data_IF_952277649758
#
_entry.id   IF_952277649758
#
_cell.length_a   1.000
_cell.length_b   1.000
_cell.length_c   1.000
_cell.angle_alpha   90.00
_cell.angle_beta   90.00
_cell.angle_gamma   90.00
#
_symmetry.space_group_name_H-M   'P 1'
#
loop_
_entity.id
_entity.type
_entity.pdbx_description
1 polymer ?
#
# COMPACT_ATOMS: atom_id res chain seq x y z
N UNK A 1 13.57 30.11 85.05
CA UNK A 1 13.65 30.93 83.73
C UNK A 1 13.77 29.56 82.61
N UNK A 2 12.51 29.26 82.66
CA UNK A 2 12.61 27.74 81.77
C UNK A 2 11.85 27.72 80.36
N UNK A 3 12.87 28.83 79.46
CA UNK A 3 12.20 29.02 78.27
C UNK A 3 13.23 28.63 77.03
N UNK A 4 14.07 27.69 77.23
CA UNK A 4 15.20 27.39 76.52
C UNK A 4 15.47 25.64 75.83
N UNK A 5 14.44 24.92 76.47
CA UNK A 5 14.70 23.22 76.23
C UNK A 5 13.85 23.31 75.46
N UNK A 6 12.64 23.71 74.89
CA UNK A 6 11.83 23.34 74.17
C UNK A 6 12.30 23.30 72.37
N UNK A 7 13.08 24.39 71.65
CA UNK A 7 13.71 24.27 70.46
C UNK A 7 14.08 23.49 70.03
N UNK A 8 14.94 22.33 70.63
CA UNK A 8 15.69 21.56 69.65
C UNK A 8 15.44 20.21 69.30
N UNK A 9 14.05 19.92 69.90
CA UNK A 9 13.61 18.56 69.64
C UNK A 9 12.82 18.81 68.50
N UNK A 10 12.01 19.72 68.56
CA UNK A 10 10.76 19.66 66.96
C UNK A 10 11.67 20.31 65.59
N UNK A 11 12.97 20.46 65.68
CA UNK A 11 13.61 20.73 64.36
C UNK A 11 14.47 19.51 64.09
N UNK A 12 14.58 18.45 64.75
CA UNK A 12 14.84 16.86 64.05
C UNK A 12 13.97 16.08 63.87
N UNK A 13 12.86 16.21 64.49
CA UNK A 13 11.74 15.28 63.85
C UNK A 13 11.38 15.78 62.78
N UNK A 14 10.96 17.42 62.18
CA UNK A 14 11.42 18.08 61.14
C UNK A 14 11.75 17.60 59.76
N UNK A 15 13.08 17.78 60.18
CA UNK A 15 14.17 17.20 59.29
C UNK A 15 14.02 15.51 58.95
N UNK A 16 13.93 14.63 59.74
CA UNK A 16 13.39 13.22 59.42
C UNK A 16 12.56 13.48 58.35
N UNK A 17 11.13 14.05 58.81
CA UNK A 17 9.79 13.77 57.67
C UNK A 17 10.42 14.33 56.28
N UNK A 18 11.17 15.29 56.23
CA UNK A 18 11.11 16.04 55.15
C UNK A 18 12.41 15.35 54.38
N UNK A 19 13.41 14.95 55.29
CA UNK A 19 14.33 13.50 54.57
C UNK A 19 13.10 12.32 53.79
N UNK A 20 12.34 11.86 54.68
CA UNK A 20 10.89 10.50 54.36
C UNK A 20 10.99 11.33 53.62
N UNK A 21 9.93 11.98 52.87
CA UNK A 21 9.39 12.50 51.88
C UNK A 21 10.26 12.87 50.89
N UNK A 22 11.59 13.39 50.90
CA UNK A 22 11.83 13.49 49.78
C UNK A 22 12.89 12.12 49.17
N UNK A 23 13.29 10.46 49.91
CA UNK A 23 13.45 9.48 49.23
C UNK A 23 11.94 8.90 48.38
N UNK A 24 10.72 9.30 49.10
CA UNK A 24 9.33 8.37 47.94
C UNK A 24 9.41 9.40 47.15
N UNK A 25 9.64 10.60 46.95
CA UNK A 25 9.58 11.14 45.24
C UNK A 25 10.85 10.52 44.34
N UNK A 26 11.46 10.37 44.77
CA UNK A 26 12.41 9.82 44.10
C UNK A 26 12.64 9.09 43.12
N UNK A 27 11.91 7.66 43.80
CA UNK A 27 11.48 6.22 43.37
C UNK A 27 10.15 5.97 42.26
N UNK A 28 9.37 7.32 42.12
CA UNK A 28 8.22 7.66 40.96
C UNK A 28 8.74 8.42 39.62
N UNK A 29 9.81 8.42 39.51
CA UNK A 29 10.48 9.07 38.57
C UNK A 29 11.07 8.29 36.71
N UNK A 30 11.25 6.85 37.55
CA UNK A 30 12.03 6.08 36.23
C UNK A 30 11.31 5.49 35.63
N UNK A 31 9.95 5.48 34.91
CA UNK A 31 9.63 5.00 33.40
C UNK A 31 10.30 5.44 33.10
N UNK A 32 11.35 4.59 32.65
CA UNK A 32 11.98 4.75 31.11
C UNK A 32 10.73 3.65 30.38
N UNK A 33 10.40 4.79 29.48
CA UNK A 33 9.45 4.25 28.65
C UNK A 33 10.80 4.09 27.02
N UNK A 34 10.46 2.67 27.36
CA UNK A 34 11.68 1.71 26.75
C UNK A 34 11.00 2.08 25.53
N UNK A 35 10.96 2.87 24.76
CA UNK A 35 10.38 2.83 23.33
C UNK A 35 11.16 1.17 22.42
N UNK A 36 10.16 0.36 22.45
CA UNK A 36 10.72 -0.96 21.59
C UNK A 36 10.82 -0.35 20.54
N UNK A 37 11.94 0.02 19.90
CA UNK A 37 12.08 -0.27 18.24
C UNK A 37 11.36 -1.17 17.79
N UNK A 38 10.25 -1.01 17.06
CA UNK A 38 9.76 -2.29 16.17
C UNK A 38 10.86 -2.48 15.30
N UNK A 39 10.96 -3.78 15.18
CA UNK A 39 12.20 -4.68 14.37
C UNK A 39 11.32 -4.08 12.98
N UNK A 40 12.32 -3.83 12.62
CA UNK A 40 12.75 -3.17 10.69
C UNK A 40 11.58 -3.34 9.92
N UNK A 41 10.37 -2.20 10.42
CA UNK A 41 9.40 -1.84 9.07
C UNK A 41 9.73 -1.61 7.70
N UNK A 42 9.03 -2.41 6.74
CA UNK A 42 9.82 -2.60 5.47
C UNK A 42 10.11 -0.73 4.92
N UNK A 43 10.86 -0.56 5.03
CA UNK A 43 11.24 0.47 4.00
C UNK A 43 11.41 0.52 2.46
N UNK A 44 10.51 1.26 2.08
CA UNK A 44 10.01 1.65 0.69
C UNK A 44 11.10 2.69 0.51
N UNK A 45 11.07 2.93 -0.73
CA UNK A 45 12.03 4.49 -1.19
C UNK A 45 11.39 4.95 -2.57
N UNK A 46 10.74 6.03 -2.55
CA UNK A 46 10.82 6.90 -3.68
C UNK A 46 11.99 6.39 -5.06
N UNK A 47 11.68 5.69 -5.99
CA UNK A 47 12.87 5.60 -7.15
C UNK A 47 12.74 6.55 -8.00
N UNK A 48 11.51 6.78 -8.85
CA UNK A 48 11.04 7.47 -9.91
C UNK A 48 10.14 8.67 -9.32
N UNK A 49 9.71 9.87 -9.51
CA UNK A 49 8.55 10.86 -9.64
C UNK A 49 8.88 11.60 -11.18
N UNK A 50 7.38 11.72 -11.65
CA UNK A 50 7.09 12.53 -12.81
C UNK A 50 5.57 13.78 -12.54
N UNK A 51 5.84 14.87 -12.34
CA UNK A 51 4.27 15.48 -12.13
C UNK A 51 3.69 15.60 -11.11
N UNK A 52 2.69 15.49 -10.81
CA UNK A 52 2.57 15.98 -9.05
C UNK A 52 2.21 14.64 -8.11
N UNK A 53 3.16 14.55 -7.54
CA UNK A 53 2.65 13.34 -6.52
C UNK A 53 2.99 13.70 -5.13
N UNK A 54 2.61 13.38 -4.14
CA UNK A 54 2.59 13.50 -2.63
C UNK A 54 2.77 12.54 -1.80
N UNK A 55 3.09 11.88 -0.70
CA UNK A 55 2.81 11.36 0.37
C UNK A 55 2.05 11.83 1.31
N UNK A 56 0.82 11.63 1.69
CA UNK A 56 -0.25 11.53 2.87
C UNK A 56 0.47 10.63 3.94
N UNK A 57 1.03 11.37 5.06
CA UNK A 57 1.61 10.64 6.16
C UNK A 57 0.72 11.37 7.55
N UNK A 58 -0.09 10.57 7.88
CA UNK A 58 -1.26 11.20 9.24
C UNK A 58 -1.96 12.23 8.27
N UNK A 59 -1.76 13.10 9.02
CA UNK A 59 -2.76 14.83 8.50
C UNK A 59 -1.58 15.41 8.06
N UNK A 60 -0.19 15.19 7.12
CA UNK A 60 0.53 15.44 6.79
C UNK A 60 0.69 15.11 5.09
N UNK A 61 0.99 16.20 4.39
CA UNK A 61 1.15 16.12 2.81
C UNK A 61 2.15 16.45 2.26
N UNK A 62 2.85 15.79 1.80
CA UNK A 62 4.28 15.47 2.16
C UNK A 62 4.95 15.61 0.45
N UNK A 63 5.51 17.18 -0.22
CA UNK A 63 5.74 16.70 -2.00
C UNK A 63 6.64 15.37 -1.78
N UNK A 64 6.41 14.45 -2.93
CA UNK A 64 7.05 13.42 -3.41
C UNK A 64 8.90 13.79 -4.07
N UNK A 65 9.57 13.30 -3.87
CA UNK A 65 10.64 13.59 -4.07
C UNK A 65 11.58 11.91 -4.00
N UNK A 66 12.84 11.98 -5.20
CA UNK A 66 13.46 10.44 -5.71
C UNK A 66 14.18 10.63 -3.60
N UNK A 67 14.24 9.16 -3.72
CA UNK A 67 14.74 8.61 -2.54
C UNK A 67 14.28 9.05 -1.04
N UNK A 68 13.00 9.68 -0.93
CA UNK A 68 12.13 9.70 0.03
C UNK A 68 11.50 8.57 0.33
N UNK A 69 11.59 8.24 2.15
CA UNK A 69 11.59 6.70 2.50
C UNK A 69 9.82 6.82 2.78
N UNK A 70 9.46 5.99 2.37
CA UNK A 70 7.97 5.56 2.61
C UNK A 70 7.80 4.44 3.79
N UNK A 71 6.83 4.56 4.75
CA UNK A 71 6.27 4.07 5.91
C UNK A 71 5.35 3.12 5.41
N UNK A 72 4.98 2.36 6.63
CA UNK A 72 3.77 1.52 6.98
C UNK A 72 3.00 2.72 7.03
N UNK A 73 1.52 2.52 6.49
CA UNK A 73 0.89 3.67 6.78
C UNK A 73 0.69 4.78 5.82
N UNK A 74 1.66 5.33 4.77
CA UNK A 74 1.53 6.11 3.75
C UNK A 74 0.90 5.96 3.05
N UNK A 75 0.37 6.99 2.27
CA UNK A 75 -0.54 6.68 0.79
C UNK A 75 -0.13 7.76 0.08
N UNK A 76 1.01 7.39 -1.17
CA UNK A 76 0.96 7.68 -1.93
C UNK A 76 0.35 8.43 -3.54
N UNK A 77 0.29 10.03 -3.42
CA UNK A 77 -1.12 10.18 -4.65
C UNK A 77 -0.55 10.50 -5.70
N UNK A 78 -0.89 10.36 -6.95
CA UNK A 78 -0.16 10.84 -7.82
C UNK A 78 -1.70 11.67 -8.66
N UNK A 79 -1.22 13.27 -9.39
CA UNK A 79 -2.38 13.76 -9.93
C UNK A 79 -2.53 13.38 -11.50
N UNK A 80 -3.21 14.34 -12.04
CA UNK A 80 -3.00 13.90 -13.59
C UNK A 80 -1.94 13.68 -14.60
N UNK A 81 -1.61 12.75 -15.49
CA UNK A 81 -0.42 12.76 -15.91
C UNK A 81 0.94 12.68 -15.23
N UNK A 82 0.50 11.85 -13.59
CA UNK A 82 1.83 12.09 -12.90
C UNK A 82 2.11 10.69 -12.47
N UNK A 83 3.19 10.34 -11.97
CA UNK A 83 3.62 8.90 -12.03
C UNK A 83 4.60 8.56 -11.19
N UNK A 84 4.62 7.66 -10.04
CA UNK A 84 5.58 7.40 -8.91
C UNK A 84 5.88 5.87 -8.78
N UNK A 85 7.62 5.43 -8.85
CA UNK A 85 7.30 4.48 -8.62
C UNK A 85 8.18 4.48 -7.62
N UNK A 86 8.13 3.02 -6.93
CA UNK A 86 8.34 2.52 -5.08
C UNK A 86 8.91 1.31 -5.40
N UNK A 87 10.28 1.42 -4.31
CA UNK A 87 10.87 -0.05 -4.34
C UNK A 87 11.03 -0.73 -3.01
N UNK A 88 11.15 -2.06 -2.59
CA UNK A 88 11.06 -2.50 -1.68
C UNK A 88 11.73 -4.06 -1.70
N UNK A 89 12.48 -3.52 -0.12
CA UNK A 89 12.82 -4.78 -0.22
C UNK A 89 14.20 -5.66 -1.12
N UNK A 90 15.11 -4.90 -1.20
CA UNK A 90 16.28 -4.47 -2.21
C UNK A 90 15.79 -5.05 -3.45
N UNK A 91 14.61 -4.22 -3.92
CA UNK A 91 14.31 -3.92 -5.25
C UNK A 91 13.65 -5.47 -5.74
N UNK A 92 12.88 -6.58 -4.39
CA UNK A 92 12.21 -7.47 -4.53
C UNK A 92 10.84 -6.84 -5.32
N UNK A 93 10.31 -5.48 -4.91
CA UNK A 93 8.64 -5.27 -5.17
C UNK A 93 9.46 -3.87 -5.58
N UNK A 94 9.41 -3.62 -7.41
CA UNK A 94 8.81 -2.65 -8.18
C UNK A 94 7.27 -2.04 -8.11
N UNK A 95 7.17 -1.03 -7.88
CA UNK A 95 5.90 -0.62 -8.06
C UNK A 95 5.50 0.42 -8.62
N UNK A 96 4.98 1.00 -10.09
CA UNK A 96 4.53 2.01 -10.69
C UNK A 96 3.16 2.48 -10.18
N UNK A 97 2.85 3.50 -9.83
CA UNK A 97 1.67 3.62 -9.26
C UNK A 97 1.66 5.16 -9.97
N UNK A 98 0.19 4.70 -10.98
CA UNK A 98 0.02 6.06 -12.57
C UNK A 98 -1.05 7.04 -11.85
N UNK A 99 -1.29 7.25 -12.79
CA UNK A 99 -2.09 8.90 -12.98
C UNK A 99 -3.10 9.15 -12.04
N UNK A 100 -3.79 9.85 -11.22
CA UNK A 100 -4.51 9.81 -10.82
C UNK A 100 -5.33 8.53 -9.73
N UNK A 101 -4.30 8.64 -8.93
CA UNK A 101 -4.27 7.13 -7.98
C UNK A 101 -4.13 7.50 -6.37
N UNK A 102 -4.33 6.24 -5.91
CA UNK A 102 -4.26 6.54 -4.37
C UNK A 102 -4.05 5.61 -3.86
N UNK A 103 -2.25 5.32 -3.49
CA UNK A 103 -2.09 3.79 -3.43
C UNK A 103 -1.33 3.71 -1.75
N UNK A 104 -2.16 3.34 -1.11
CA UNK A 104 -1.45 3.16 0.64
C UNK A 104 -0.63 1.93 0.76
N UNK A 105 0.03 2.07 1.31
CA UNK A 105 1.39 0.85 1.81
C UNK A 105 1.18 0.82 3.33
N UNK A 106 0.62 -0.51 3.86
CA UNK A 106 0.33 -1.25 5.29
C UNK A 106 1.44 -2.49 5.06
N UNK A 107 2.07 -2.90 6.60
CA UNK A 107 2.48 -4.02 6.82
C UNK A 107 1.61 -4.66 8.00
N UNK A 108 1.42 -5.94 7.27
CA UNK A 108 0.49 -6.72 8.38
C UNK A 108 0.84 -7.95 8.28
N UNK A 109 1.10 -7.69 10.00
CA UNK A 109 1.94 -9.95 10.61
C UNK A 109 3.44 -10.04 8.94
N UNK A 110 3.93 -9.03 8.98
CA UNK A 110 4.89 -9.60 8.07
C UNK A 110 5.12 -9.94 6.66
N UNK A 111 3.22 -9.48 6.45
CA UNK A 111 3.28 -9.33 5.08
C UNK A 111 2.97 -8.00 4.57
N UNK A 112 3.64 -8.06 3.08
CA UNK A 112 3.17 -6.43 2.31
C UNK A 112 2.08 -6.57 1.88
N UNK A 113 0.71 -5.38 2.05
CA UNK A 113 -0.36 -5.44 2.18
C UNK A 113 -0.45 -3.91 1.34
N UNK A 114 -1.05 -4.18 0.59
CA UNK A 114 -1.49 -2.83 -0.24
C UNK A 114 -2.73 -2.08 -0.38
N UNK A 115 -3.36 -0.80 -0.45
CA UNK A 115 -4.25 -0.79 -0.80
C UNK A 115 -4.46 0.35 -2.04
N UNK A 116 -5.58 -0.22 -2.74
CA UNK A 116 -5.35 1.12 -4.07
C UNK A 116 -6.92 1.54 -4.40
N UNK A 117 -7.37 2.48 -3.79
CA UNK A 117 -9.03 3.18 -3.85
C UNK A 117 -9.18 3.92 -5.14
N UNK A 118 -8.33 3.99 -6.08
CA UNK A 118 -8.42 4.84 -7.39
C UNK A 118 -7.16 4.37 -8.10
N UNK A 119 -7.22 4.52 -9.13
CA UNK A 119 -6.65 4.98 -10.17
C UNK A 119 -6.02 3.27 -10.37
N UNK A 120 -4.70 3.31 -11.09
CA UNK A 120 -4.14 1.99 -11.17
C UNK A 120 -2.66 2.07 -10.85
N UNK A 121 -1.76 0.27 -10.80
CA UNK A 121 -0.85 0.59 -10.31
C UNK A 121 -0.26 -1.21 -10.74
N UNK A 122 1.16 -0.72 -11.25
CA UNK A 122 1.64 -1.99 -11.97
C UNK A 122 3.19 -2.89 -11.16
N UNK A 123 3.00 -4.02 -10.90
CA UNK A 123 3.83 -4.29 -10.04
C UNK A 123 4.79 -5.51 -10.30
N UNK A 124 5.43 -5.56 -10.43
CA UNK A 124 6.54 -6.51 -10.30
C UNK A 124 7.21 -7.32 -9.13
N UNK A 125 6.95 -8.53 -8.65
CA UNK A 125 7.37 -8.79 -7.73
C UNK A 125 8.41 -10.26 -8.21
N UNK A 126 9.67 -10.22 -7.67
CA UNK A 126 10.39 -10.64 -7.91
C UNK A 126 10.51 -12.42 -7.11
N UNK A 127 10.97 -13.24 -7.73
CA UNK A 127 10.64 -14.53 -6.41
C UNK A 127 10.56 -14.37 -5.38
N UNK A 128 9.82 -14.52 -4.77
CA UNK A 128 9.45 -13.86 -2.90
C UNK A 128 10.03 -15.22 -2.48
N UNK A 129 11.01 -15.12 -1.46
CA UNK A 129 11.91 -16.42 -0.58
C UNK A 129 10.42 -16.98 -0.34
N UNK A 130 10.64 -18.66 0.37
CA UNK A 130 9.61 -18.96 0.98
C UNK A 130 9.11 -18.19 2.29
N UNK A 131 7.53 -17.70 2.23
CA UNK A 131 7.17 -17.33 3.10
C UNK A 131 6.48 -15.92 2.85
N UNK A 132 7.24 -15.54 1.89
CA UNK A 132 7.06 -13.78 1.69
C UNK A 132 5.37 -13.80 0.69
N UNK A 133 4.86 -13.27 1.04
CA UNK A 133 3.61 -12.84 0.32
C UNK A 133 3.52 -11.75 -0.20
N UNK A 134 2.57 -11.43 -1.10
CA UNK A 134 2.06 -9.78 -1.28
C UNK A 134 0.48 -9.66 -1.72
N UNK A 135 -0.43 -8.60 -0.59
CA UNK A 135 -1.68 -8.95 -1.05
C UNK A 135 -2.15 -7.21 -1.89
N UNK A 136 -2.26 -6.92 -2.76
CA UNK A 136 -3.30 -5.81 -3.18
C UNK A 136 -4.45 -5.91 -3.29
N UNK A 137 -5.05 -4.97 -1.94
CA UNK A 137 -6.71 -4.78 -1.81
C UNK A 137 -7.20 -3.10 -2.46
N UNK A 138 -8.23 -3.97 -3.32
CA UNK A 138 -9.34 -3.07 -4.07
C UNK A 138 -10.41 -2.62 -3.17
N UNK A 139 -11.85 -1.92 -4.23
CA UNK A 139 -12.96 -1.76 -3.35
C UNK A 139 -13.17 -3.34 -3.31
N UNK A 140 -13.34 -3.95 -4.70
CA UNK A 140 -13.82 -4.96 -4.83
C UNK A 140 -13.19 -6.34 -4.87
N UNK A 141 -11.93 -5.97 -4.92
CA UNK A 141 -10.91 -7.57 -4.79
C UNK A 141 -9.68 -7.64 -3.80
N UNK A 142 -9.38 -8.65 -3.92
CA UNK A 142 -8.51 -8.61 -2.72
C UNK A 142 -7.35 -9.62 -4.22
N UNK A 143 -5.75 -9.06 -4.30
CA UNK A 143 -5.03 -10.13 -5.33
C UNK A 143 -4.04 -10.35 -4.05
N UNK A 144 -4.28 -11.96 -4.11
CA UNK A 144 -2.74 -12.68 -3.70
C UNK A 144 -1.87 -12.91 -4.49
N UNK A 145 -0.42 -12.74 -4.65
CA UNK A 145 0.40 -12.60 -5.37
C UNK A 145 1.95 -13.53 -4.68
N UNK A 146 2.39 -14.66 -5.94
CA UNK A 146 3.77 -14.97 -5.18
C UNK A 146 4.65 -15.44 -6.55
N UNK A 147 5.58 -14.14 -6.67
CA UNK A 147 6.33 -14.03 -8.07
C UNK A 147 6.03 -13.73 -9.51
N UNK A 148 5.33 -12.29 -9.45
CA UNK A 148 4.32 -12.20 -10.31
C UNK A 148 4.67 -10.68 -10.71
N UNK A 149 4.20 -10.23 -11.93
CA UNK A 149 4.15 -9.22 -12.52
C UNK A 149 2.59 -8.89 -13.00
N UNK A 150 1.56 -8.00 -12.48
CA UNK A 150 0.72 -7.62 -12.43
C UNK A 150 -0.06 -6.02 -12.36
N UNK A 151 -1.10 -6.03 -13.07
CA UNK A 151 -1.66 -4.74 -13.31
C UNK A 151 -3.02 -4.74 -12.69
N UNK A 152 -3.41 -3.24 -12.15
CA UNK A 152 -4.35 -3.17 -11.39
C UNK A 152 -5.52 -1.63 -11.53
N UNK A 153 -6.10 -1.66 -12.45
CA UNK A 153 -7.03 -0.24 -12.20
C UNK A 153 -8.40 -0.27 -11.59
N UNK A 154 -8.68 0.69 -10.74
CA UNK A 154 -10.08 0.90 -10.17
C UNK A 154 -10.58 2.02 -11.04
N UNK A 155 -11.37 1.91 -11.45
CA UNK A 155 -12.21 2.85 -12.52
C UNK A 155 -13.38 2.82 -12.30
N UNK A 156 -14.21 3.73 -11.60
CA UNK A 156 -15.61 4.34 -11.04
C UNK A 156 -15.73 3.05 -10.22
N UNK A 157 -16.51 1.64 -10.53
CA UNK A 157 -17.08 0.75 -9.14
C UNK A 157 -16.49 -0.52 -9.59
N UNK A 158 -15.52 -0.36 -10.99
CA UNK A 158 -14.65 -1.83 -11.36
C UNK A 158 -13.23 -1.51 -10.76
N UNK A 159 -13.07 -3.12 -10.39
CA UNK A 159 -11.80 -3.60 -10.61
C UNK A 159 -11.22 -3.98 -11.79
N UNK A 160 -10.16 -3.61 -12.69
CA UNK A 160 -10.00 -4.28 -13.50
C UNK A 160 -8.23 -4.91 -13.24
N UNK A 161 -8.15 -5.97 -13.39
CA UNK A 161 -6.94 -7.22 -13.37
C UNK A 161 -6.19 -8.20 -14.65
N UNK A 162 -5.49 -7.72 -14.62
CA UNK A 162 -4.14 -8.18 -15.36
C UNK A 162 -3.03 -8.84 -15.12
N UNK A 163 -3.00 -10.32 -15.16
CA UNK A 163 -1.97 -10.99 -14.43
C UNK A 163 -0.59 -11.14 -14.92
N UNK A 164 -0.50 -10.27 -16.14
CA UNK A 164 0.85 -10.62 -17.38
C UNK A 164 1.50 -11.68 -17.07
N UNK A 165 2.55 -11.59 -16.16
CA UNK A 165 3.04 -13.22 -15.94
C UNK A 165 2.88 -13.53 -14.72
N UNK A 166 2.90 -14.72 -14.82
CA UNK A 166 3.08 -15.69 -13.32
C UNK A 166 1.45 -15.87 -12.75
N UNK A 167 1.25 -16.25 -11.64
CA UNK A 167 -0.50 -16.36 -10.98
C UNK A 167 -0.57 -15.51 -9.99
N UNK A 168 -2.00 -15.22 -10.10
CA UNK A 168 -2.89 -14.13 -8.82
C UNK A 168 -3.97 -15.14 -8.38
N UNK A 169 -3.35 -15.24 -7.20
CA UNK A 169 -5.25 -15.48 -6.69
C UNK A 169 -5.96 -14.31 -6.29
N UNK A 170 -6.98 -13.75 -6.93
CA UNK A 170 -8.18 -12.80 -7.11
C UNK A 170 -9.43 -13.64 -6.47
N UNK A 171 -9.52 -12.75 -4.74
CA UNK A 171 -10.89 -13.21 -4.44
C UNK A 171 -11.81 -11.63 -4.25
N UNK A 172 -13.00 -12.16 -4.93
CA UNK A 172 -14.14 -11.22 -4.99
C UNK A 172 -14.39 -10.59 -3.42
N UNK A 173 -14.53 -9.73 -3.06
CA UNK A 173 -14.52 -9.06 -1.69
C UNK A 173 -15.44 -9.25 -1.01
N UNK A 174 -16.60 -9.08 -1.87
CA UNK A 174 -18.05 -9.41 -1.50
C UNK A 174 -18.85 -10.57 -1.49
N UNK A 175 -18.35 -11.32 -2.05
CA UNK A 175 -19.18 -13.20 -2.22
C UNK A 175 -17.96 -13.73 -1.70
N UNK A 176 -16.29 -13.75 -1.99
CA UNK A 176 -15.71 -14.54 -0.94
C UNK A 176 -15.23 -15.35 -2.85
N UNK A 177 -15.77 -15.23 -4.00
CA UNK A 177 -15.11 -16.26 -5.00
C UNK A 177 -13.61 -15.79 -5.06
N UNK A 178 -12.60 -17.03 -5.40
CA UNK A 178 -11.41 -16.76 -5.55
C UNK A 178 -11.38 -17.74 -7.18
N UNK A 179 -10.83 -17.26 -7.73
CA UNK A 179 -9.66 -17.91 -8.73
C UNK A 179 -8.44 -17.52 -9.18
N UNK A 180 -7.54 -18.68 -9.41
CA UNK A 180 -6.35 -18.60 -9.79
C UNK A 180 -6.33 -18.52 -11.22
N UNK A 181 -5.80 -17.51 -11.76
CA UNK A 181 -5.35 -17.50 -13.60
C UNK A 181 -4.89 -18.94 -13.65
N UNK A 182 -5.73 -19.31 -15.06
CA UNK A 182 -5.12 -20.30 -15.69
C UNK A 182 -5.04 -20.51 -17.06
N UNK A 183 -4.81 -19.18 -17.79
CA UNK A 183 -4.83 -18.82 -19.13
C UNK A 183 -4.76 -17.44 -19.10
N UNK A 184 -4.72 -16.54 -20.07
CA UNK A 184 -4.61 -15.27 -20.44
C UNK A 184 -5.63 -14.70 -20.56
N UNK A 185 -6.44 -13.36 -20.05
CA UNK A 185 -7.21 -13.07 -19.11
C UNK A 185 -7.43 -11.65 -18.72
N UNK A 186 -7.76 -10.87 -19.06
CA UNK A 186 -8.46 -9.64 -18.02
C UNK A 186 -9.44 -9.52 -16.96
N UNK A 187 -9.52 -9.53 -15.63
CA UNK A 187 -10.39 -10.05 -14.79
C UNK A 187 -10.91 -8.57 -14.93
N UNK A 188 -12.70 -8.78 -13.99
CA UNK A 188 -13.38 -7.37 -14.11
C UNK A 188 -14.22 -7.45 -12.76
N UNK A 189 -14.00 -7.09 -11.85
CA UNK A 189 -15.41 -6.79 -10.40
C UNK A 189 -16.09 -5.93 -10.43
N UNK A 190 -16.84 -5.95 -10.40
CA UNK A 190 -18.05 -4.97 -9.50
C UNK A 190 -18.98 -5.32 -8.82
N UNK A 191 -18.89 -5.13 -7.90
CA UNK A 191 -19.58 -5.89 -6.40
C UNK A 191 -19.61 -7.11 -6.08
N UNK A 192 -20.42 -8.26 -6.26
CA UNK A 192 -20.31 -9.92 -6.44
C UNK A 192 -19.79 -9.82 -7.47
N UNK A 193 -19.91 -9.60 -8.79
CA UNK A 193 -19.78 -10.27 -9.91
C UNK A 193 -18.38 -10.26 -10.47
N UNK A 194 -18.14 -10.61 -10.98
CA UNK A 194 -16.56 -10.97 -11.35
C UNK A 194 -16.69 -12.06 -13.22
N UNK A 195 -16.35 -10.90 -14.11
CA UNK A 195 -16.20 -11.21 -15.78
C UNK A 195 -14.72 -11.48 -15.83
N UNK A 196 -14.13 -11.76 -17.18
CA UNK A 196 -13.58 -12.21 -17.82
C UNK A 196 -13.75 -11.99 -19.28
N UNK A 197 -12.31 -11.24 -19.70
CA UNK A 197 -12.79 -10.52 -21.05
C UNK A 197 -11.14 -11.09 -21.28
N UNK A 198 -11.46 -12.67 -22.55
CA UNK A 198 -10.15 -12.60 -23.34
C UNK A 198 -9.05 -12.07 -24.15
N UNK A 199 -8.41 -12.65 -24.70
CA UNK A 199 -7.79 -12.13 -26.22
C UNK A 199 -8.55 -12.23 -27.25
N UNK A 200 -9.53 -13.83 -26.83
CA UNK A 200 -10.49 -13.82 -28.24
C UNK A 200 -11.51 -12.40 -28.19
N UNK A 201 -12.06 -12.34 -26.95
CA UNK A 201 -13.24 -10.84 -26.87
C UNK A 201 -12.50 -9.42 -27.55
N UNK A 202 -11.04 -9.49 -27.19
CA UNK A 202 -10.57 -7.87 -27.81
C UNK A 202 -10.10 -8.16 -29.21
N UNK A 203 -9.98 -9.32 -29.62
CA UNK A 203 -9.83 -9.58 -31.07
C UNK A 203 -10.90 -9.41 -32.15
N UNK A 204 -12.35 -9.93 -31.79
CA UNK A 204 -13.03 -9.43 -32.29
C UNK A 204 -13.96 -8.05 -32.41
N UNK A 205 -12.99 -7.48 -31.30
CA UNK A 205 -13.19 -5.79 -31.58
C UNK A 205 -12.39 -4.89 -32.20
N UNK A 206 -11.07 -5.87 -32.91
CA UNK A 206 -9.85 -5.05 -33.42
C UNK A 206 -9.33 -4.31 -32.50
N UNK A 207 -9.33 -4.66 -30.86
CA UNK A 207 -8.29 -4.26 -29.69
C UNK A 207 -7.20 -5.10 -29.61
N UNK A 208 -6.07 -5.01 -29.72
CA UNK A 208 -4.60 -5.57 -29.12
C UNK A 208 -4.98 -5.89 -27.91
N UNK A 209 -4.38 -7.21 -27.72
CA UNK A 209 -4.45 -7.46 -26.34
C UNK A 209 -2.95 -7.57 -25.95
N UNK A 210 -2.73 -6.83 -25.37
CA UNK A 210 -0.87 -6.83 -24.74
C UNK A 210 -0.75 -6.53 -23.51
N UNK A 211 0.21 -6.61 -23.18
CA UNK A 211 0.41 -6.61 -21.74
C UNK A 211 1.90 -5.41 -21.12
N UNK A 212 1.35 -4.18 -21.78
CA UNK A 212 2.11 -3.12 -22.08
C UNK A 212 1.49 -2.17 -21.12
N UNK A 213 1.39 -2.13 -20.05
CA UNK A 213 0.99 -1.06 -18.93
C UNK A 213 1.33 0.38 -18.23
N UNK A 214 2.62 0.97 -18.54
CA UNK A 214 3.37 1.59 -17.75
C UNK A 214 2.99 2.98 -18.81
N UNK A 215 2.66 4.03 -17.50
CA UNK A 215 3.12 5.04 -17.85
C UNK A 215 4.66 6.14 -18.51
N UNK A 216 5.58 5.17 -17.91
CA UNK A 216 7.09 5.34 -17.98
C UNK A 216 7.49 4.92 -19.20
N UNK A 217 8.26 5.59 -20.10
CA UNK A 217 8.55 4.99 -21.36
C UNK A 217 9.79 3.98 -21.48
N UNK A 218 11.23 3.90 -20.12
CA UNK A 218 11.73 2.94 -19.79
C UNK A 218 11.35 2.36 -18.56
N UNK A 219 10.31 1.69 -18.53
CA UNK A 219 9.73 1.74 -17.30
C UNK A 219 9.95 0.08 -16.74
N UNK A 220 11.19 0.02 -15.70
CA UNK A 220 11.62 -1.17 -15.11
C UNK A 220 10.83 -2.09 -14.64
N UNK A 221 9.71 -2.18 -14.70
CA UNK A 221 8.09 -3.06 -15.01
C UNK A 221 7.57 -3.44 -16.15
N UNK A 222 7.84 -2.99 -17.28
CA UNK A 222 7.65 -3.44 -18.77
C UNK A 222 7.37 -1.68 -19.64
N UNK A 223 7.12 -2.51 -20.73
CA UNK A 223 6.64 -1.22 -21.94
C UNK A 223 6.00 -0.17 -21.33
N UNK A 224 6.00 0.60 -22.25
CA UNK A 224 4.38 1.85 -22.19
C UNK A 224 3.29 1.30 -22.70
N UNK A 225 2.20 1.55 -21.69
CA UNK A 225 1.34 1.61 -22.65
C UNK A 225 0.67 2.22 -23.74
N UNK A 226 0.44 1.79 -25.13
CA UNK A 226 0.12 2.38 -26.09
C UNK A 226 -1.92 2.59 -26.60
N UNK A 227 -2.26 2.31 -25.49
CA UNK A 227 -3.76 2.41 -25.45
C UNK A 227 -4.35 3.23 -25.68
N UNK A 228 -5.57 3.84 -26.88
CA UNK A 228 -6.01 4.75 -27.09
C UNK A 228 -7.01 5.16 -25.86
N UNK A 229 -7.55 5.86 -25.86
CA UNK A 229 -8.79 6.03 -24.92
C UNK A 229 -9.97 5.62 -25.59
N UNK A 230 -9.83 5.71 -27.29
CA UNK A 230 -10.98 4.94 -28.06
C UNK A 230 -10.86 3.37 -27.25
N UNK A 231 -9.66 2.80 -28.00
CA UNK A 231 -9.75 1.39 -27.42
C UNK A 231 -10.05 1.20 -25.84
N UNK A 232 -9.63 1.65 -24.69
CA UNK A 232 -10.02 1.55 -23.62
C UNK A 232 -11.63 1.72 -23.44
N UNK A 233 -12.31 2.83 -24.15
CA UNK A 233 -13.73 2.76 -24.03
C UNK A 233 -14.54 1.45 -24.49
N UNK A 234 -13.81 0.68 -25.65
CA UNK A 234 -14.59 -0.16 -26.08
C UNK A 234 -14.21 -1.46 -25.06
N UNK A 235 -12.93 -1.68 -24.41
CA UNK A 235 -12.66 -2.89 -23.46
C UNK A 235 -13.91 -2.53 -22.28
N UNK A 236 -14.22 -0.99 -21.64
CA UNK A 236 -14.96 -0.88 -20.43
C UNK A 236 -16.39 -1.09 -21.27
N UNK A 237 -17.14 -0.78 -22.68
CA UNK A 237 -18.15 -0.94 -22.82
C UNK A 237 -18.34 -2.41 -22.55
N UNK A 238 -17.20 -3.61 -23.14
CA UNK A 238 -17.92 -4.70 -23.34
C UNK A 238 -17.68 -5.32 -21.91
N UNK A 239 -17.18 -4.76 -21.12
CA UNK A 239 -17.14 -5.31 -19.04
C UNK A 239 -18.36 -4.58 -18.82
N UNK A 240 -18.80 -3.68 -19.28
CA UNK A 240 -20.00 -3.18 -19.07
C UNK A 240 -21.23 -4.31 -19.05
N UNK A 241 -21.47 -4.89 -20.52
CA UNK A 241 -22.24 -5.44 -20.53
C UNK A 241 -22.10 -6.90 -20.20
N UNK A 242 -21.00 -7.35 -20.46
CA UNK A 242 -20.59 -8.84 -19.62
C UNK A 242 -21.28 -8.84 -18.57
N UNK A 243 -20.96 -7.98 -17.27
CA UNK A 243 -21.61 -7.85 -16.04
C UNK A 243 -23.16 -7.54 -15.82
N UNK A 244 -23.50 -6.81 -16.78
CA UNK A 244 -25.03 -7.00 -16.97
C UNK A 244 -25.73 -8.24 -17.75
N UNK A 245 -25.03 -9.52 -18.36
CA UNK A 245 -25.37 -10.37 -18.65
C UNK A 245 -25.17 -11.52 -17.51
N UNK A 246 -24.66 -11.35 -16.37
CA UNK A 246 -24.50 -12.61 -15.19
C UNK A 246 -25.63 -12.60 -14.25
#
# INVERSE_FOLDING_TARGET
MDSIQIGISWIGEFMKKISMILIVVCVSGLSFDCSKSRPNQIKGVIAFVKGEVSVQRGEQNIKATVSQEILSGDTVITGSKSVASLVFGEKTYLIEIQSDSQFQVKEENDEKTFFQNKGSSWILTNKLVKGDKMTLHTPTTTAGVRGTKFYTSVYGDMTFTCHCEGHIELENRQNHTKKINDSDYLSVTKGDKTIYITPNDLQKLNVPYVHNHSEIEDSPVGEQNKMTLEQFQVIYELAKKKLESL
#
